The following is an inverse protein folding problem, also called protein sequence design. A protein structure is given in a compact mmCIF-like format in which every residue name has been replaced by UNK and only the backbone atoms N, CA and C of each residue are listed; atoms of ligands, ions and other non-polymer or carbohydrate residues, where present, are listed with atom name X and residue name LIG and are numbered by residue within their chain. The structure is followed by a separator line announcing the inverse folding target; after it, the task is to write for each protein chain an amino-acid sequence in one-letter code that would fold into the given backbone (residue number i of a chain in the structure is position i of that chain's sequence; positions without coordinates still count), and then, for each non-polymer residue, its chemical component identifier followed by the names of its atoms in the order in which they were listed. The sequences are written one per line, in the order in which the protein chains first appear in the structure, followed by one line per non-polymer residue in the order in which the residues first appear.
data_IF_325243379282
#
_entry.id   IF_325243379282
#
_cell.length_a   1.000
_cell.length_b   1.000
_cell.length_c   1.000
_cell.angle_alpha   90.00
_cell.angle_beta   90.00
_cell.angle_gamma   90.00
#
_symmetry.space_group_name_H-M   'P 1'
#
loop_
_entity.id
_entity.type
_entity.pdbx_description
1 polymer ?
#
# COMPACT_ATOMS: atom_id res chain seq x y z
N UNK A 1 -16.28 -21.04 16.95
CA UNK A 1 -16.75 -20.11 17.98
C UNK A 1 -15.60 -20.35 19.07
N UNK A 2 -15.63 -18.35 19.31
CA UNK A 2 -14.41 -18.32 20.55
C UNK A 2 -12.79 -18.47 20.23
N UNK A 3 -12.31 -17.85 18.36
CA UNK A 3 -11.27 -17.66 17.80
C UNK A 3 -11.13 -16.42 17.44
N UNK A 4 -10.53 -15.15 17.90
CA UNK A 4 -10.08 -14.17 17.68
C UNK A 4 -9.27 -14.13 16.12
N UNK A 5 -9.39 -13.88 15.10
CA UNK A 5 -8.21 -13.91 14.05
C UNK A 5 -7.75 -12.37 14.24
N UNK A 6 -6.49 -11.88 14.58
CA UNK A 6 -5.86 -10.66 14.76
C UNK A 6 -5.62 -9.97 13.39
N UNK A 7 -5.47 -10.86 12.15
CA UNK A 7 -4.70 -10.83 11.12
C UNK A 7 -3.14 -10.36 10.78
N UNK A 8 -2.49 -10.88 11.34
CA UNK A 8 -1.33 -10.21 11.29
C UNK A 8 -0.37 -11.56 10.57
N UNK A 9 0.83 -11.28 10.25
CA UNK A 9 1.85 -12.20 9.87
C UNK A 9 2.75 -12.10 11.45
N UNK A 10 3.15 -13.34 11.99
CA UNK A 10 4.13 -13.12 13.32
C UNK A 10 4.96 -14.57 12.71
N UNK A 11 5.92 -14.43 13.09
CA UNK A 11 6.85 -15.50 12.92
C UNK A 11 7.53 -15.65 14.81
N UNK A 12 7.51 -17.15 15.38
CA UNK A 12 8.14 -16.92 16.51
C UNK A 12 9.31 -17.44 16.27
N UNK A 13 10.21 -17.00 17.14
CA UNK A 13 11.82 -17.51 16.95
C UNK A 13 12.22 -18.37 17.48
N UNK A 14 13.01 -18.80 17.31
CA UNK A 14 14.02 -19.89 18.44
C UNK A 14 14.14 -19.96 19.77
N UNK A 15 13.96 -18.27 20.45
CA UNK A 15 13.93 -17.32 21.60
C UNK A 15 12.73 -17.39 22.31
N UNK A 16 11.82 -17.84 21.77
CA UNK A 16 10.79 -17.24 22.31
C UNK A 16 9.55 -16.21 22.29
N UNK A 17 10.88 -15.23 21.41
CA UNK A 17 9.98 -13.76 20.63
C UNK A 17 9.53 -14.00 19.26
N UNK A 18 8.68 -12.95 19.79
CA UNK A 18 8.06 -12.60 18.14
C UNK A 18 8.23 -11.22 17.07
N UNK A 19 8.12 -11.49 15.63
CA UNK A 19 8.41 -10.73 14.83
C UNK A 19 7.15 -10.47 14.11
N UNK A 20 6.26 -9.50 14.34
CA UNK A 20 5.47 -9.18 13.08
C UNK A 20 5.81 -8.55 12.28
N UNK A 21 5.54 -9.60 10.93
CA UNK A 21 6.07 -8.46 9.32
C UNK A 21 5.08 -8.08 8.91
N UNK A 22 3.40 -7.42 9.09
CA UNK A 22 2.68 -6.93 9.15
C UNK A 22 1.11 -8.00 9.00
N UNK A 23 0.70 -6.89 8.48
CA UNK A 23 -1.38 -7.47 7.88
C UNK A 23 -1.02 -8.62 7.16
N UNK A 24 -1.76 -9.40 7.16
CA UNK A 24 -2.08 -10.29 6.50
C UNK A 24 -2.96 -9.96 4.93
N UNK A 25 -4.29 -9.26 5.28
CA UNK A 25 -4.86 -8.56 4.47
C UNK A 25 -4.34 -7.38 3.78
N UNK A 26 -3.13 -7.03 3.83
CA UNK A 26 -2.07 -5.75 3.48
C UNK A 26 -1.09 -6.79 2.79
N UNK A 27 -0.61 -7.75 2.90
CA UNK A 27 0.39 -8.37 2.37
C UNK A 27 0.34 -8.10 0.97
N UNK A 28 1.22 -7.86 0.00
CA UNK A 28 1.94 -7.67 -1.43
C UNK A 28 2.06 -9.10 -1.68
N UNK A 29 1.36 -10.11 -2.76
CA UNK A 29 1.50 -11.03 -3.33
C UNK A 29 1.42 -11.20 -4.94
N UNK A 30 2.95 -11.07 -5.65
CA UNK A 30 3.41 -11.08 -7.10
C UNK A 30 3.74 -12.61 -6.89
N UNK A 31 2.58 -13.25 -8.02
CA UNK A 31 3.42 -14.43 -8.70
C UNK A 31 4.13 -15.48 -7.30
N UNK A 32 3.67 -15.60 -6.59
CA UNK A 32 3.80 -16.20 -5.55
C UNK A 32 4.75 -15.63 -4.04
N UNK A 33 5.53 -14.65 -4.62
CA UNK A 33 6.27 -13.89 -3.50
C UNK A 33 5.64 -12.88 -3.05
N UNK A 34 5.66 -13.38 -1.48
CA UNK A 34 4.64 -12.40 -0.39
C UNK A 34 5.86 -11.31 0.45
N UNK A 35 5.46 -10.02 0.13
CA UNK A 35 6.45 -9.37 0.33
C UNK A 35 4.96 -8.60 1.74
N UNK A 36 5.72 -7.91 2.89
CA UNK A 36 4.88 -6.83 4.09
C UNK A 36 5.43 -5.22 3.55
N UNK A 37 4.27 -4.70 3.45
CA UNK A 37 4.31 -3.19 3.46
C UNK A 37 5.52 -2.38 3.55
N UNK A 38 5.65 -2.87 5.06
CA UNK A 38 6.31 -1.94 5.59
C UNK A 38 7.77 -2.10 4.75
N UNK A 39 8.35 -3.37 4.34
CA UNK A 39 9.58 -3.23 3.88
C UNK A 39 9.62 -2.38 2.66
N UNK A 40 8.33 -2.86 2.43
CA UNK A 40 7.69 -1.85 0.44
C UNK A 40 8.71 0.17 0.81
N UNK A 41 7.47 0.29 2.02
CA UNK A 41 7.85 1.59 2.23
C UNK A 41 8.97 2.08 2.85
N UNK A 42 10.18 1.25 3.92
CA UNK A 42 11.03 1.53 3.99
C UNK A 42 12.03 1.72 2.96
N UNK A 43 11.95 0.97 1.68
CA UNK A 43 12.52 1.22 0.65
C UNK A 43 12.27 2.69 -0.49
N UNK A 44 10.83 3.23 -0.99
CA UNK A 44 10.42 4.23 -1.27
C UNK A 44 10.48 5.20 -0.51
N UNK A 45 10.01 5.87 0.76
CA UNK A 45 10.49 6.60 1.96
C UNK A 45 11.81 6.65 2.46
N UNK A 46 12.28 5.81 1.95
CA UNK A 46 14.07 6.18 1.78
C UNK A 46 14.91 6.82 0.81
N UNK A 47 13.89 7.55 -0.03
CA UNK A 47 14.11 8.95 -1.04
C UNK A 47 14.08 10.32 -0.35
N UNK A 48 14.64 10.93 -0.38
CA UNK A 48 14.44 12.35 0.81
C UNK A 48 13.37 13.22 -0.29
N UNK A 49 13.31 12.71 -1.70
CA UNK A 49 12.13 13.34 -2.74
C UNK A 49 10.49 12.72 -2.18
N UNK A 50 10.78 11.76 -1.30
CA UNK A 50 9.60 11.02 -1.09
C UNK A 50 8.98 11.04 0.33
N UNK A 51 7.74 12.04 0.36
CA UNK A 51 7.34 12.43 1.90
C UNK A 51 6.48 11.47 2.37
N UNK A 52 5.76 10.79 1.29
CA UNK A 52 4.58 9.90 2.03
C UNK A 52 4.35 8.83 0.83
N UNK A 53 4.26 7.47 1.03
CA UNK A 53 3.68 6.45 0.16
C UNK A 53 2.53 5.73 0.57
N UNK A 54 1.90 5.07 -0.39
CA UNK A 54 0.51 4.06 -0.54
C UNK A 54 0.64 3.27 -1.99
N UNK A 55 1.04 1.80 -1.20
CA UNK A 55 1.01 0.52 -1.72
C UNK A 55 -0.32 -0.07 -2.13
N UNK A 56 -0.41 -0.42 -3.38
CA UNK A 56 -1.90 -1.35 -3.26
C UNK A 56 -1.86 -2.35 -4.56
N UNK A 57 -1.58 -3.44 -3.46
CA UNK A 57 -1.76 -4.48 -5.33
C UNK A 57 -3.26 -4.78 -5.34
N UNK A 58 -3.65 -4.66 -6.29
CA UNK A 58 -5.39 -5.21 -7.00
C UNK A 58 -5.22 -6.15 -7.06
N UNK A 59 -4.47 -7.26 -7.34
CA UNK A 59 -4.55 -9.00 -7.25
C UNK A 59 -5.73 -9.47 -6.53
N UNK A 60 -6.75 -9.91 -7.22
CA UNK A 60 -7.52 -11.02 -6.32
C UNK A 60 -8.57 -10.48 -6.16
N UNK A 61 -8.73 -8.90 -6.92
CA UNK A 61 -10.28 -8.56 -6.73
C UNK A 61 -11.03 -8.61 -7.82
N UNK A 62 -11.23 -9.88 -8.60
CA UNK A 62 -11.71 -10.26 -9.56
C UNK A 62 -10.92 -9.95 -10.84
N UNK A 63 -10.00 -9.46 -11.41
CA UNK A 63 -9.09 -8.99 -12.15
C UNK A 63 -8.27 -10.65 -12.32
N UNK A 64 -7.56 -10.96 -13.33
CA UNK A 64 -6.78 -12.35 -13.87
C UNK A 64 -5.87 -11.61 -13.19
N UNK A 65 -5.21 -10.47 -13.62
CA UNK A 65 -3.81 -9.89 -13.25
C UNK A 65 -4.00 -8.53 -12.69
N UNK A 66 -4.09 -8.42 -11.26
CA UNK A 66 -3.68 -7.17 -10.54
C UNK A 66 -2.66 -6.31 -11.04
N UNK A 67 -2.54 -5.32 -11.01
CA UNK A 67 -1.64 -4.16 -10.80
C UNK A 67 -1.21 -4.33 -9.57
N UNK A 68 -0.02 -3.90 -9.75
CA UNK A 68 0.86 -3.26 -8.42
C UNK A 68 0.72 -1.66 -8.77
N UNK A 69 0.04 -0.94 -7.73
CA UNK A 69 0.23 0.82 -7.71
C UNK A 69 1.15 1.27 -6.33
N UNK A 70 1.60 2.11 -6.85
CA UNK A 70 2.18 3.03 -5.70
C UNK A 70 2.02 4.46 -6.06
N UNK A 71 1.70 4.72 -4.79
CA UNK A 71 0.76 6.48 -4.74
C UNK A 71 2.10 7.09 -4.26
N UNK A 72 2.34 8.15 -4.49
CA UNK A 72 3.56 8.97 -4.12
C UNK A 72 2.83 10.37 -3.36
N UNK A 73 3.38 10.81 -2.40
CA UNK A 73 3.41 12.16 -1.78
C UNK A 73 4.65 12.60 -2.27
N UNK A 74 5.15 13.29 -3.03
CA UNK A 74 6.50 14.20 -3.52
C UNK A 74 6.84 15.53 -2.92
N UNK A 75 8.17 15.67 -2.27
CA UNK A 75 8.50 16.78 -2.15
C UNK A 75 8.36 18.32 -2.96
N UNK A 76 8.27 19.58 -2.39
CA UNK A 76 7.76 20.44 -3.55
C UNK A 76 8.97 20.81 -4.59
N UNK A 77 8.64 20.82 -5.90
CA UNK A 77 9.17 21.15 -7.29
C UNK A 77 9.90 19.58 -7.51
N UNK A 78 9.72 18.51 -7.37
CA UNK A 78 10.13 17.21 -7.32
C UNK A 78 8.58 16.99 -8.54
N UNK A 79 9.39 16.30 -9.56
CA UNK A 79 8.42 15.57 -10.34
C UNK A 79 8.52 14.58 -10.33
N UNK A 80 7.67 13.06 -11.34
CA UNK A 80 7.93 12.00 -11.14
C UNK A 80 8.40 11.39 -11.72
N UNK A 81 9.21 11.64 -13.14
CA UNK A 81 10.16 11.50 -13.70
C UNK A 81 11.63 11.46 -13.09
N UNK A 82 11.64 12.49 -12.60
CA UNK A 82 12.67 12.80 -11.40
C UNK A 82 13.41 11.58 -10.46
N UNK A 83 12.41 11.31 -9.92
CA UNK A 83 12.42 10.16 -8.92
C UNK A 83 12.14 8.50 -9.41
N UNK A 84 11.43 8.54 -10.17
CA UNK A 84 10.92 6.94 -11.13
C UNK A 84 11.81 6.17 -11.16
N UNK A 85 12.86 6.57 -12.25
CA UNK A 85 14.04 5.47 -12.48
C UNK A 85 14.88 5.06 -11.35
N UNK A 86 15.25 5.67 -10.48
CA UNK A 86 15.48 5.32 -8.50
C UNK A 86 15.09 4.70 -8.51
N UNK A 87 13.57 5.23 -8.14
CA UNK A 87 12.58 3.92 -7.25
C UNK A 87 12.04 3.00 -7.82
N UNK A 88 12.08 2.74 -9.15
CA UNK A 88 12.27 1.24 -9.81
C UNK A 88 13.51 0.74 -9.86
N UNK A 89 14.91 1.04 -9.66
CA UNK A 89 15.92 0.43 -9.71
C UNK A 89 16.46 -0.40 -8.52
N UNK A 90 15.93 0.66 -7.67
CA UNK A 90 15.81 0.47 -5.49
C UNK A 90 15.35 -0.66 -5.25
N UNK A 91 13.99 -0.62 -5.72
CA UNK A 91 12.80 -1.99 -5.56
C UNK A 91 13.34 -3.11 -6.46
N UNK A 92 14.10 -3.13 -7.49
CA UNK A 92 13.95 -4.22 -8.07
C UNK A 92 15.28 -4.77 -7.41
N UNK A 93 16.27 -4.46 -7.43
CA UNK A 93 17.51 -4.48 -6.32
C UNK A 93 17.65 -4.84 -4.75
N UNK A 94 16.79 -3.84 -4.41
CA UNK A 94 16.63 -3.87 -2.75
C UNK A 94 15.63 -5.32 -2.37
N UNK A 95 14.49 -5.73 -2.94
CA UNK A 95 13.43 -6.58 -2.54
C UNK A 95 13.19 -7.54 -3.56
N UNK A 96 12.73 -7.56 -4.95
CA UNK A 96 12.32 -8.14 -5.95
C UNK A 96 11.85 -7.76 -7.78
N UNK A 97 11.76 -8.11 -8.13
CA UNK A 97 11.60 -7.24 -9.05
C UNK A 97 9.99 -7.35 -9.73
N UNK A 98 9.40 -8.46 -9.21
CA UNK A 98 7.96 -8.99 -9.00
C UNK A 98 7.29 -7.46 -7.95
N UNK A 99 8.42 -6.91 -7.20
CA UNK A 99 7.71 -5.68 -6.38
C UNK A 99 7.64 -4.74 -7.07
N UNK A 100 8.56 -4.51 -8.41
CA UNK A 100 8.24 -2.82 -8.69
C UNK A 100 7.03 -2.68 -9.29
N UNK A 101 6.37 -1.66 -8.69
CA UNK A 101 5.13 -1.21 -9.17
C UNK A 101 4.71 -1.12 -10.99
N UNK A 102 3.49 -1.60 -11.17
CA UNK A 102 3.24 -1.10 -12.54
C UNK A 102 3.20 0.05 -12.72
N UNK A 103 2.64 0.95 -11.92
CA UNK A 103 2.25 2.33 -12.41
C UNK A 103 2.80 3.09 -10.95
N UNK A 104 3.37 4.71 -10.93
CA UNK A 104 3.72 5.42 -10.40
C UNK A 104 2.33 6.23 -9.71
N UNK A 105 2.25 6.92 -9.23
CA UNK A 105 0.78 7.59 -9.24
C UNK A 105 0.96 8.93 -8.25
N UNK A 106 1.29 9.86 -8.73
CA UNK A 106 1.31 11.42 -8.24
C UNK A 106 0.26 11.69 -6.79
N UNK A 107 0.38 11.89 -5.36
CA UNK A 107 -0.85 12.46 -4.82
C UNK A 107 -0.77 13.11 -4.10
N UNK A 108 -1.73 14.05 -3.58
CA UNK A 108 -0.78 15.85 -3.12
C UNK A 108 -1.42 14.61 -1.01
N UNK A 109 -1.74 13.80 -0.66
CA UNK A 109 -1.73 13.02 0.89
C UNK A 109 -2.46 11.63 0.58
N UNK A 110 -1.80 11.01 1.38
CA UNK A 110 -2.24 9.69 1.73
C UNK A 110 -2.95 9.30 2.95
N UNK A 111 -4.29 8.77 2.33
CA UNK A 111 -5.41 8.97 3.32
C UNK A 111 -5.20 7.96 4.69
N UNK A 112 -5.42 8.40 5.59
CA UNK A 112 -5.07 7.84 6.82
C UNK A 112 -5.97 7.81 7.85
N UNK A 113 -6.23 6.99 8.52
CA UNK A 113 -6.76 6.41 9.83
C UNK A 113 -6.59 8.03 10.98
N UNK A 114 -7.93 8.06 12.03
CA UNK A 114 -8.29 8.75 12.87
C UNK A 114 -6.35 8.37 13.83
N UNK A 115 -5.84 7.44 13.28
CA UNK A 115 -4.89 6.78 14.22
C UNK A 115 -3.31 6.62 13.91
N UNK A 116 -3.83 7.58 12.57
CA UNK A 116 -2.72 8.31 11.74
C UNK A 116 -1.78 6.48 10.34
N UNK A 117 -2.89 5.45 10.71
CA UNK A 117 -2.59 4.25 9.53
C UNK A 117 -3.00 4.86 8.39
N UNK A 118 -2.21 3.94 7.75
CA UNK A 118 -2.49 4.16 6.11
C UNK A 118 -3.78 3.40 5.93
N UNK A 119 -4.34 3.80 4.91
CA UNK A 119 -5.77 2.98 4.51
C UNK A 119 -5.27 2.21 3.66
N UNK A 120 -4.80 1.15 3.44
CA UNK A 120 -4.51 0.33 1.79
C UNK A 120 -5.65 -0.45 1.84
N UNK A 121 -5.99 -1.57 3.00
CA UNK A 121 -7.45 -1.94 2.47
C UNK A 121 -8.86 -1.41 2.07
N UNK A 122 -8.85 -0.51 2.45
CA UNK A 122 -10.02 0.55 2.20
C UNK A 122 -9.91 1.13 0.79
N UNK A 123 -8.39 1.38 0.70
CA UNK A 123 -8.17 2.05 -0.56
C UNK A 123 -8.53 0.74 -1.77
N UNK A 124 -7.83 -0.22 -1.66
CA UNK A 124 -7.86 -1.54 -2.19
C UNK A 124 -9.60 -1.85 -2.65
N UNK A 125 -10.49 -1.80 -1.81
CA UNK A 125 -11.58 -2.45 -1.93
C UNK A 125 -12.63 -1.19 -2.67
N UNK A 126 -12.15 0.04 -2.64
CA UNK A 126 -12.54 1.33 -3.31
C UNK A 126 -11.88 1.27 -4.89
N UNK A 127 -10.47 0.82 -5.10
CA UNK A 127 -10.02 0.76 -6.47
C UNK A 127 -10.91 -0.76 -6.99
N UNK A 128 -11.49 -1.61 -6.47
CA UNK A 128 -11.94 -2.90 -6.77
C UNK A 128 -13.24 -2.25 -7.24
N UNK A 129 -13.98 -1.03 -6.88
CA UNK A 129 -15.56 -0.29 -6.82
C UNK A 129 -16.27 -0.88 -6.08
N UNK A 130 -15.71 -0.86 -4.79
CA UNK A 130 -16.89 -0.75 -3.85
C UNK A 130 -17.18 0.72 -3.44
N UNK A 131 -18.22 0.86 -2.63
CA UNK A 131 -18.73 2.04 -2.09
C UNK A 131 -18.12 2.96 -1.31
N UNK A 132 -17.19 4.11 -0.99
CA UNK A 132 -16.39 4.51 0.11
C UNK A 132 -17.15 4.40 1.51
N UNK A 133 -18.27 4.62 1.29
CA UNK A 133 -19.27 4.70 2.61
C UNK A 133 -19.04 2.98 3.48
N UNK A 134 -18.99 2.28 2.58
CA UNK A 134 -18.87 0.49 2.61
C UNK A 134 -17.86 -0.07 2.95
N UNK A 135 -16.81 0.85 2.31
CA UNK A 135 -15.44 0.60 2.66
C UNK A 135 -14.27 1.31 3.70
N UNK A 136 -14.94 2.68 4.55
CA UNK A 136 -14.40 2.48 5.85
C UNK A 136 -16.02 3.06 6.60
N UNK A 137 -15.75 3.34 8.08
CA UNK A 137 -17.05 3.23 8.39
C UNK A 137 -16.77 4.84 8.45
N UNK A 138 -18.04 5.80 8.67
CA UNK A 138 -18.13 7.57 8.62
C UNK A 138 -17.48 7.88 9.71
N UNK A 139 -16.42 9.18 9.64
CA UNK A 139 -15.23 9.15 10.05
C UNK A 139 -14.40 8.77 10.93
N UNK A 140 -13.88 7.83 10.38
CA UNK A 140 -12.30 6.89 10.48
C UNK A 140 -11.56 7.46 9.81
N UNK A 141 -11.62 8.23 8.97
CA UNK A 141 -10.23 9.45 8.19
C UNK A 141 -10.39 10.22 9.13
N UNK A 142 -8.83 10.63 9.32
CA UNK A 142 -8.18 11.63 9.41
C UNK A 142 -8.29 12.91 8.65
N UNK A 143 -8.21 12.67 7.22
CA UNK A 143 -8.03 13.12 5.76
C UNK A 143 -9.09 12.67 4.82
N UNK A 144 -10.64 13.22 4.94
CA UNK A 144 -11.32 12.49 4.40
C UNK A 144 -11.29 12.91 2.39
N UNK A 145 -10.78 13.73 2.31
CA UNK A 145 -10.06 14.60 0.67
C UNK A 145 -9.06 13.83 0.27
N UNK A 146 -8.45 13.35 0.81
CA UNK A 146 -7.29 12.37 0.06
C UNK A 146 -7.78 10.96 0.07
N UNK A 147 -9.33 10.94 -0.15
CA UNK A 147 -10.08 9.69 -0.74
C UNK A 147 -9.95 10.20 -2.63
N UNK A 148 -10.27 10.88 -3.29
CA UNK A 148 -10.78 11.98 -4.32
C UNK A 148 -9.75 11.32 -5.37
N UNK A 149 -8.25 11.02 -5.33
CA UNK A 149 -7.47 10.24 -6.64
C UNK A 149 -8.18 9.05 -6.70
N UNK A 150 -8.76 8.38 -5.16
CA UNK A 150 -8.67 6.80 -6.15
C UNK A 150 -10.03 6.66 -6.61
N UNK A 151 -11.24 7.25 -6.13
CA UNK A 151 -12.43 7.52 -6.60
C UNK A 151 -12.74 7.53 -8.69
N UNK A 152 -11.49 8.84 -8.86
CA UNK A 152 -11.29 8.50 -9.61
C UNK A 152 -10.50 7.22 -10.93
N UNK A 153 -9.83 6.78 -10.23
CA UNK A 153 -9.13 4.99 -10.33
C UNK A 153 -9.63 4.33 -10.34
N UNK A 154 -11.17 3.91 -9.67
CA UNK A 154 -12.07 3.15 -9.82
C UNK A 154 -12.32 2.30 -10.68
N UNK A 155 -12.43 1.01 -10.92
CA UNK A 155 -12.99 0.36 -11.50
C UNK A 155 -14.51 0.35 -11.63
N UNK A 156 -15.29 0.30 -13.20
CA UNK A 156 -16.48 0.52 -12.75
C UNK A 156 -17.35 -0.81 -12.53
#
# INVERSE_FOLDING_TARGET
PGLWRHGDWIKITPRGSSVIYGRSDATLNRGGVRMGTAEFYAVVEGADEVLDSLVIDTSGAGADQGELLCFLVLAAGVSLPDVEPWLRATLRSGLSPRHVPNRFIVIDEVPRTLNGKKCEVPVKKILAGMDPARALSSGALRNPDALHPFLALRSP
#
